data_IF_524956283546
#
_entry.id   IF_524956283546
#
_cell.length_a   1.000
_cell.length_b   1.000
_cell.length_c   1.000
_cell.angle_alpha   90.00
_cell.angle_beta   90.00
_cell.angle_gamma   90.00
#
_symmetry.space_group_name_H-M   'P 1'
#
loop_
_entity.id
_entity.type
_entity.pdbx_description
1 polymer ?
#
# COMPACT_ATOMS: atom_id res chain seq x y z
N UNK A 1 -4.18 12.24 15.51
CA UNK A 1 -2.95 12.22 14.78
C UNK A 1 -3.13 11.90 13.36
N UNK A 2 -2.01 12.80 12.69
CA UNK A 2 -1.78 12.72 11.35
C UNK A 2 -0.87 11.43 10.81
N UNK A 3 -1.29 10.19 10.99
CA UNK A 3 -0.76 8.76 10.28
C UNK A 3 0.04 9.35 8.71
N UNK A 4 -0.42 9.58 8.00
CA UNK A 4 0.71 9.52 6.59
C UNK A 4 1.66 10.55 6.95
N UNK A 5 0.90 11.91 7.35
CA UNK A 5 2.64 12.77 8.10
C UNK A 5 3.46 11.88 9.11
N UNK A 6 3.19 11.39 9.80
CA UNK A 6 3.96 10.30 10.41
C UNK A 6 4.75 9.79 9.78
N UNK A 7 4.32 8.98 9.20
CA UNK A 7 4.98 7.64 8.04
C UNK A 7 6.06 8.54 7.26
N UNK A 8 5.46 9.42 6.69
CA UNK A 8 6.39 10.69 6.48
C UNK A 8 7.61 10.64 6.70
N UNK A 9 7.93 11.51 8.04
CA UNK A 9 8.53 12.00 8.70
C UNK A 9 9.56 10.75 9.22
N UNK A 10 8.74 9.78 9.26
CA UNK A 10 9.90 8.31 10.11
C UNK A 10 10.59 8.07 8.26
N UNK A 11 9.65 7.95 7.88
CA UNK A 11 10.91 6.79 6.63
C UNK A 11 11.89 7.99 6.49
N UNK A 12 11.99 9.66 6.53
CA UNK A 12 12.74 10.34 5.96
C UNK A 12 13.85 11.11 7.18
N UNK A 13 13.35 10.38 8.10
CA UNK A 13 14.25 10.58 9.04
C UNK A 13 15.01 9.35 9.67
N UNK A 14 14.80 7.95 8.92
CA UNK A 14 15.59 7.02 10.04
C UNK A 14 16.29 6.36 8.52
N UNK A 15 17.68 6.02 8.45
CA UNK A 15 18.16 4.92 7.63
C UNK A 15 18.36 3.65 7.83
N UNK A 16 17.11 3.07 7.31
CA UNK A 16 16.67 1.60 7.48
C UNK A 16 15.61 1.10 6.49
N UNK A 17 15.51 0.22 6.64
CA UNK A 17 14.37 -0.46 5.74
C UNK A 17 12.82 -0.85 6.27
N UNK A 18 12.16 0.26 5.89
CA UNK A 18 11.10 0.71 6.82
C UNK A 18 9.89 0.09 5.49
N UNK A 19 9.08 -1.37 6.49
CA UNK A 19 7.72 -1.61 6.07
C UNK A 19 6.76 -0.72 7.09
N UNK A 20 5.77 -0.72 6.15
CA UNK A 20 4.85 -0.15 6.76
C UNK A 20 3.73 -1.07 6.19
N UNK A 21 2.92 -1.09 7.87
CA UNK A 21 1.68 -1.97 7.64
C UNK A 21 0.39 -0.91 7.66
N UNK A 22 -0.85 -1.31 7.29
CA UNK A 22 -2.07 -0.50 7.14
C UNK A 22 -2.84 -0.12 6.37
N UNK A 23 -4.00 -0.85 6.18
CA UNK A 23 -5.55 -0.38 5.17
C UNK A 23 -5.09 0.14 4.00
N UNK A 24 -3.85 -0.63 3.43
CA UNK A 24 -3.46 -0.11 2.18
C UNK A 24 -4.60 -0.66 1.04
N UNK A 25 -5.72 0.05 0.97
CA UNK A 25 -6.98 -0.96 0.42
C UNK A 25 -7.68 0.03 -0.58
N UNK A 26 -6.69 1.03 -1.32
CA UNK A 26 -7.26 1.60 -2.66
C UNK A 26 -6.24 1.81 -3.25
N UNK A 27 -6.20 1.94 -5.10
CA UNK A 27 -4.64 2.46 -5.51
C UNK A 27 -4.59 3.71 -4.93
N UNK A 28 -5.23 4.82 -4.42
CA UNK A 28 -4.82 6.35 -4.23
C UNK A 28 -3.60 5.66 -2.84
N UNK A 29 -4.55 4.57 -1.77
CA UNK A 29 -3.15 4.80 -1.14
C UNK A 29 -2.06 4.08 -1.19
N UNK A 30 -1.62 3.58 -2.44
CA UNK A 30 -0.54 2.70 -2.73
C UNK A 30 0.18 3.89 -3.59
N UNK A 31 -0.72 4.69 -4.04
CA UNK A 31 0.48 6.12 -4.36
C UNK A 31 0.95 7.01 -3.30
N UNK A 32 0.15 7.19 -2.20
CA UNK A 32 0.42 7.56 -0.77
C UNK A 32 1.83 7.02 -0.73
N UNK A 33 2.20 5.56 -0.77
CA UNK A 33 3.44 5.29 -0.38
C UNK A 33 3.85 5.25 -1.18
N UNK A 34 4.14 5.28 -2.49
CA UNK A 34 5.12 5.54 -3.49
C UNK A 34 5.79 7.58 -2.85
N UNK A 35 4.68 7.95 -2.30
CA UNK A 35 5.16 9.21 -2.43
C UNK A 35 5.53 9.41 -0.92
N UNK A 36 5.56 8.17 -0.12
CA UNK A 36 6.42 8.13 1.25
C UNK A 36 7.77 7.50 1.40
N UNK A 37 7.66 6.83 -0.13
CA UNK A 37 9.06 5.99 -0.31
C UNK A 37 9.61 4.76 1.21
N UNK A 38 8.53 4.08 1.52
CA UNK A 38 9.08 3.24 2.24
C UNK A 38 9.61 1.88 1.55
N UNK A 39 10.69 1.21 1.93
CA UNK A 39 11.05 -0.28 1.46
C UNK A 39 10.16 -0.92 1.18
N UNK A 40 8.82 -1.29 1.99
CA UNK A 40 8.18 -2.03 1.35
C UNK A 40 6.40 -1.86 2.07
N UNK A 41 6.04 -2.04 1.87
CA UNK A 41 4.24 -2.12 2.58
C UNK A 41 3.66 -3.45 2.45
N UNK A 42 2.90 -3.94 3.43
CA UNK A 42 1.47 -5.06 3.61
C UNK A 42 0.14 -4.88 3.32
N UNK A 43 0.09 -6.03 2.99
CA UNK A 43 -1.38 -5.92 2.07
C UNK A 43 -2.33 -6.64 3.12
N UNK A 44 -3.51 -6.80 3.58
CA UNK A 44 -3.92 -8.24 4.30
C UNK A 44 -5.33 -8.13 4.08
N UNK A 45 -6.88 -8.18 4.50
CA UNK A 45 -7.93 -8.02 4.54
C UNK A 45 -8.36 -7.61 3.22
N UNK A 46 -7.84 -6.24 2.79
CA UNK A 46 -8.26 -6.07 1.38
C UNK A 46 -8.37 -6.58 -0.32
N UNK A 47 -7.27 -7.77 0.04
CA UNK A 47 -7.24 -8.54 -0.69
C UNK A 47 -8.56 -9.54 -1.06
N UNK A 48 -8.67 -9.92 0.07
CA UNK A 48 -9.98 -10.59 0.16
C UNK A 48 -11.44 -9.97 0.73
N UNK A 49 -11.43 -8.87 0.84
CA UNK A 49 -12.40 -7.94 1.28
C UNK A 49 -12.80 -7.53 -0.64
N UNK A 50 -12.55 -7.93 -1.91
CA UNK A 50 -12.92 -7.02 -3.12
C UNK A 50 -12.39 -6.26 -3.05
N UNK A 51 -11.55 -4.81 -2.25
CA UNK A 51 -11.23 -3.71 -2.09
C UNK A 51 -10.82 -3.06 -3.66
N UNK A 52 -10.33 -3.75 -4.46
CA UNK A 52 -9.33 -3.14 -5.82
C UNK A 52 -10.53 -3.95 -7.27
N UNK A 53 -10.88 -5.14 -6.90
CA UNK A 53 -11.98 -5.74 -8.12
C UNK A 53 -13.15 -6.11 -7.65
N UNK A 54 -14.50 -5.32 -7.21
CA UNK A 54 -15.56 -5.51 -7.11
C UNK A 54 -15.95 -6.58 -7.69
N UNK A 55 -16.47 -7.74 -6.99
CA UNK A 55 -16.54 -9.63 -7.51
C UNK A 55 -15.30 -10.70 -7.46
N UNK A 56 -14.03 -9.21 -7.70
CA UNK A 56 -13.18 -10.50 -8.21
C UNK A 56 -12.67 -11.42 -6.83
N UNK A 57 -11.68 -12.56 -7.58
CA UNK A 57 -11.44 -13.23 -6.32
C UNK A 57 -10.17 -12.42 -5.28
N UNK A 58 -9.67 -13.60 -4.31
CA UNK A 58 -8.05 -13.18 -4.22
C UNK A 58 -7.30 -12.61 -4.94
N UNK A 59 -7.15 -13.78 -5.81
CA UNK A 59 -5.98 -13.84 -7.34
C UNK A 59 -6.12 -12.53 -8.24
N UNK A 60 -7.33 -12.15 -8.11
CA UNK A 60 -7.75 -11.14 -8.83
C UNK A 60 -7.63 -9.53 -8.53
N UNK A 61 -7.81 -9.48 -7.27
CA UNK A 61 -7.34 -8.24 -6.28
C UNK A 61 -5.83 -8.47 -6.48
N UNK A 62 -5.26 -9.52 -6.12
CA UNK A 62 -3.47 -9.68 -6.15
C UNK A 62 -2.95 -9.00 -7.20
N UNK A 63 -3.53 -9.32 -8.62
CA UNK A 63 -3.24 -9.30 -9.86
C UNK A 63 -3.49 -7.86 -10.18
N UNK A 64 -4.41 -7.39 -9.97
CA UNK A 64 -5.00 -5.61 -10.25
C UNK A 64 -3.68 -4.64 -9.13
N UNK A 65 -3.77 -5.35 -8.36
CA UNK A 65 -2.50 -4.80 -7.56
C UNK A 65 -1.07 -4.70 -7.85
N UNK A 66 -0.56 -6.08 -7.96
CA UNK A 66 0.76 -6.13 -9.07
C UNK A 66 0.55 -5.28 -10.26
N UNK A 67 -0.37 -5.50 -11.01
CA UNK A 67 -0.33 -4.75 -12.30
C UNK A 67 -0.31 -3.19 -12.04
N UNK A 68 -0.70 -2.85 -11.23
CA UNK A 68 -0.60 -1.36 -10.86
C UNK A 68 0.53 -1.08 -10.27
N UNK A 69 1.16 -1.74 -9.62
CA UNK A 69 2.43 -1.17 -9.29
C UNK A 69 3.75 -1.49 -9.90
N UNK A 70 3.58 -1.88 -10.97
CA UNK A 70 4.31 -2.46 -12.26
C UNK A 70 4.15 -1.76 -13.70
N UNK A 71 2.93 -0.69 -13.34
CA UNK A 71 2.87 0.64 -14.14
C UNK A 71 3.36 1.96 -13.52
N UNK A 72 3.93 1.81 -12.50
CA UNK A 72 4.55 3.36 -11.75
C UNK A 72 5.68 3.49 -11.89
#
# INVERSE_FOLDING_TARGET
VDGEKLAREFCAAIDAEICIAGSINSFARIDTMFDIGPWTFTMGSALFEKKFVADGSFRDNLKAVADYMASK
#
